data_IF_257306662525
#
_entry.id   IF_257306662525
#
_cell.length_a   1.000
_cell.length_b   1.000
_cell.length_c   1.000
_cell.angle_alpha   90.00
_cell.angle_beta   90.00
_cell.angle_gamma   90.00
#
_symmetry.space_group_name_H-M   'P 1'
#
loop_
_entity.id
_entity.type
_entity.pdbx_description
1 polymer ?
#
# COMPACT_ATOMS: atom_id res chain seq x y z
N UNK A 1 -26.01 34.96 10.52
CA UNK A 1 -25.66 34.24 9.18
C UNK A 1 -24.59 33.30 9.23
N UNK A 2 -24.88 32.49 9.52
CA UNK A 2 -24.72 30.97 9.16
C UNK A 2 -23.95 30.64 7.35
N UNK A 3 -22.69 30.52 7.74
CA UNK A 3 -22.19 30.27 6.15
C UNK A 3 -22.14 29.00 5.76
N UNK A 4 -23.57 28.77 4.34
CA UNK A 4 -23.99 27.32 3.93
C UNK A 4 -21.98 27.03 4.01
N UNK A 5 -21.44 25.55 4.49
CA UNK A 5 -21.22 24.41 4.01
C UNK A 5 -21.66 23.34 2.85
N UNK A 6 -21.27 23.47 2.36
CA UNK A 6 -21.48 22.91 0.48
C UNK A 6 -20.92 21.44 0.99
N UNK A 7 -21.31 20.70 1.25
CA UNK A 7 -20.79 19.31 1.46
C UNK A 7 -21.00 18.97 3.13
N UNK A 8 -22.14 18.21 3.28
CA UNK A 8 -22.51 17.46 4.93
C UNK A 8 -21.64 16.06 4.22
N UNK A 9 -20.76 16.27 5.49
CA UNK A 9 -20.00 14.96 5.91
C UNK A 9 -17.81 15.17 6.16
N UNK A 10 -17.21 16.21 5.84
CA UNK A 10 -15.86 16.06 5.89
C UNK A 10 -15.63 16.91 7.24
N UNK A 11 -14.80 16.38 8.10
CA UNK A 11 -14.60 16.56 8.95
C UNK A 11 -13.78 17.50 8.58
N UNK A 12 -13.13 18.30 9.80
CA UNK A 12 -12.10 20.05 9.34
C UNK A 12 -10.81 19.12 9.58
N UNK A 13 -10.49 17.66 9.98
CA UNK A 13 -9.62 16.66 9.94
C UNK A 13 -9.26 16.41 8.47
N UNK A 14 -9.99 15.82 7.76
CA UNK A 14 -10.44 15.23 6.83
C UNK A 14 -10.04 16.20 5.63
N UNK A 15 -10.06 17.38 5.72
CA UNK A 15 -10.09 18.21 4.95
C UNK A 15 -8.41 18.85 4.89
N UNK A 16 -8.14 18.71 6.21
CA UNK A 16 -6.63 18.88 6.35
C UNK A 16 -5.79 18.24 5.68
N UNK A 17 -6.26 16.84 5.90
CA UNK A 17 -5.57 15.51 5.59
C UNK A 17 -5.61 15.51 3.93
N UNK A 18 -6.47 16.10 3.48
CA UNK A 18 -6.64 15.96 1.65
C UNK A 18 -6.06 16.64 0.81
N UNK A 19 -5.27 17.90 2.39
CA UNK A 19 -4.51 19.30 1.86
C UNK A 19 -3.21 18.67 1.89
N UNK A 20 -2.81 18.01 2.75
CA UNK A 20 -1.41 17.39 2.86
C UNK A 20 -0.86 16.27 2.24
N UNK A 21 -2.29 15.15 1.65
CA UNK A 21 -1.73 14.17 0.57
C UNK A 21 -2.06 15.39 -1.15
N UNK A 22 -2.17 16.45 -0.90
CA UNK A 22 -1.60 16.86 -2.30
C UNK A 22 -0.23 16.92 -2.47
N UNK A 23 0.65 17.54 -1.76
CA UNK A 23 2.09 17.25 -1.69
C UNK A 23 3.03 16.07 -1.48
N UNK A 24 2.04 15.30 -1.92
CA UNK A 24 2.67 13.25 -1.09
C UNK A 24 3.92 13.27 -2.29
N UNK A 25 3.96 13.95 -3.29
CA UNK A 25 5.01 13.47 -4.50
C UNK A 25 6.23 15.00 -4.90
N UNK A 26 5.84 15.58 -2.94
CA UNK A 26 7.03 16.64 -3.12
C UNK A 26 6.87 18.12 -4.13
N UNK A 27 5.66 18.16 -4.86
CA UNK A 27 5.01 19.21 -5.82
C UNK A 27 4.92 20.62 -4.72
N UNK A 28 5.65 21.28 -5.25
CA UNK A 28 4.59 22.69 -4.79
C UNK A 28 3.51 23.27 -5.52
N UNK A 29 2.33 23.48 -5.03
CA UNK A 29 0.96 24.02 -5.53
C UNK A 29 0.75 25.09 -5.00
N UNK A 30 0.26 26.02 -5.74
CA UNK A 30 -0.48 27.27 -5.55
C UNK A 30 -1.54 27.62 -4.91
N UNK A 31 -2.59 28.22 -3.81
CA UNK A 31 -3.66 27.88 -3.47
C UNK A 31 -4.73 27.47 -4.14
N UNK A 32 -4.97 28.03 -5.41
CA UNK A 32 -5.89 27.73 -5.98
C UNK A 32 -6.05 25.80 -6.83
N UNK A 33 -4.82 25.65 -7.20
CA UNK A 33 -4.40 24.22 -7.38
C UNK A 33 -4.39 23.40 -6.33
N UNK A 34 -4.46 23.63 -4.86
CA UNK A 34 -4.75 22.96 -3.43
C UNK A 34 -6.40 23.02 -3.41
N UNK A 35 -6.94 24.02 -4.01
CA UNK A 35 -8.71 24.36 -3.40
C UNK A 35 -9.49 23.33 -4.89
N UNK A 36 -8.47 23.60 -6.15
CA UNK A 36 -8.92 22.50 -7.16
C UNK A 36 -8.58 20.48 -7.30
N UNK A 37 -7.91 20.52 -6.62
CA UNK A 37 -6.93 19.23 -6.46
C UNK A 37 -7.77 18.16 -5.04
N UNK A 38 -8.40 19.28 -3.94
CA UNK A 38 -9.28 18.77 -2.96
C UNK A 38 -10.78 18.87 -3.27
N UNK A 39 -10.92 20.00 -3.90
CA UNK A 39 -12.43 20.20 -4.45
C UNK A 39 -12.72 20.94 -2.86
N UNK A 40 -12.32 21.85 -2.88
CA UNK A 40 -12.88 22.21 -1.45
C UNK A 40 -12.95 24.10 -1.91
N UNK A 41 -13.97 25.27 -1.38
CA UNK A 41 -14.33 25.96 -1.55
C UNK A 41 -12.64 26.82 -1.64
N UNK A 42 -12.77 27.90 -2.21
CA UNK A 42 -11.17 28.71 -1.96
C UNK A 42 -10.90 29.57 -0.77
N UNK A 43 -12.04 30.20 -0.35
CA UNK A 43 -12.39 30.34 1.09
C UNK A 43 -11.85 29.65 2.23
N UNK A 44 -12.47 28.33 2.10
CA UNK A 44 -12.06 27.16 3.21
C UNK A 44 -10.37 26.49 2.80
N UNK A 45 -10.00 26.46 1.90
CA UNK A 45 -9.05 26.02 1.51
C UNK A 45 -7.71 27.22 1.36
N UNK A 46 -8.16 28.64 1.62
CA UNK A 46 -7.48 29.26 2.17
C UNK A 46 -7.00 29.75 3.59
N UNK A 47 -8.56 29.91 4.29
CA UNK A 47 -8.05 29.37 6.04
C UNK A 47 -7.33 28.36 6.26
N UNK A 48 -7.69 27.38 6.09
CA UNK A 48 -6.74 26.17 6.30
C UNK A 48 -5.06 25.86 6.03
N UNK A 49 -5.12 26.15 4.90
CA UNK A 49 -3.73 26.59 4.34
C UNK A 49 -2.85 27.46 5.05
N UNK A 50 -3.97 28.68 5.25
CA UNK A 50 -2.83 30.03 6.40
C UNK A 50 -2.76 29.23 7.57
N UNK A 51 -3.79 28.35 8.19
CA UNK A 51 -3.47 28.00 9.46
C UNK A 51 -2.25 26.72 9.61
N UNK A 52 -1.89 25.88 8.28
CA UNK A 52 -1.02 24.78 8.30
C UNK A 52 0.18 25.87 8.05
N UNK A 53 0.27 27.19 7.76
CA UNK A 53 1.53 27.73 6.83
C UNK A 53 2.05 28.56 8.53
N UNK A 54 0.70 28.77 9.29
CA UNK A 54 1.24 29.22 10.36
C UNK A 54 1.62 28.79 11.82
N UNK A 55 1.36 27.16 11.28
CA UNK A 55 2.03 25.83 12.20
C UNK A 55 3.17 25.47 11.49
N UNK A 56 3.59 26.11 10.83
CA UNK A 56 5.33 25.58 9.97
C UNK A 56 5.03 24.06 9.24
N UNK A 57 3.75 23.61 9.43
CA UNK A 57 3.27 22.69 8.75
C UNK A 57 2.96 22.43 7.07
N UNK A 58 2.82 23.75 6.25
CA UNK A 58 3.33 24.39 5.24
C UNK A 58 4.19 25.19 5.36
N UNK A 59 5.01 25.94 4.08
CA UNK A 59 5.69 26.62 4.30
C UNK A 59 5.09 27.11 2.81
N UNK A 60 5.15 28.66 2.94
CA UNK A 60 5.19 29.66 1.47
C UNK A 60 6.76 29.90 0.91
N UNK A 61 6.58 29.24 -0.41
CA UNK A 61 8.31 29.53 -1.46
C UNK A 61 7.84 30.95 -1.72
N UNK A 62 9.25 31.71 -2.60
CA UNK A 62 9.13 33.05 -2.56
C UNK A 62 8.15 33.24 -3.98
N UNK A 63 7.88 32.03 -4.79
CA UNK A 63 6.89 32.13 -5.92
C UNK A 63 5.59 32.01 -5.61
N UNK A 64 4.87 32.18 -4.30
CA UNK A 64 3.86 32.48 -3.30
C UNK A 64 3.04 30.73 -3.73
N UNK A 65 3.86 29.79 -3.81
CA UNK A 65 3.57 28.64 -3.50
C UNK A 65 4.04 27.83 -2.84
N UNK A 66 2.55 26.93 -2.29
CA UNK A 66 2.93 26.11 -0.72
C UNK A 66 3.68 24.92 -1.19
N UNK A 67 4.54 24.54 0.08
CA UNK A 67 5.08 23.06 0.38
C UNK A 67 5.09 22.82 1.44
N UNK A 68 5.62 21.52 1.47
CA UNK A 68 5.66 20.70 3.40
C UNK A 68 6.44 21.47 4.13
N UNK A 69 6.23 22.03 4.69
CA UNK A 69 7.38 22.98 6.13
C UNK A 69 8.07 21.57 6.85
N UNK A 70 9.43 21.96 6.87
CA UNK A 70 10.46 21.59 7.41
C UNK A 70 10.33 20.84 8.68
N UNK A 71 9.32 21.46 9.62
CA UNK A 71 8.79 20.02 11.32
C UNK A 71 8.26 18.79 10.48
N UNK A 72 7.44 19.32 9.77
CA UNK A 72 6.88 17.80 8.94
C UNK A 72 7.64 16.67 7.84
N UNK A 73 8.72 17.38 7.57
CA UNK A 73 9.75 16.86 6.90
C UNK A 73 10.67 16.57 7.95
N UNK A 74 11.15 17.39 8.64
CA UNK A 74 11.62 16.26 10.09
C UNK A 74 11.21 15.08 10.55
N UNK A 75 9.75 15.19 10.95
CA UNK A 75 8.78 14.05 11.45
C UNK A 75 9.26 12.96 10.53
N UNK A 76 8.82 13.30 9.06
CA UNK A 76 8.99 11.96 7.97
C UNK A 76 10.29 11.88 7.80
N UNK A 77 11.17 11.98 8.36
CA UNK A 77 12.87 12.02 7.74
C UNK A 77 13.58 11.07 9.38
N UNK A 78 12.82 11.16 10.41
CA UNK A 78 12.91 10.35 11.74
C UNK A 78 12.73 8.87 11.54
N UNK A 79 11.95 8.16 9.99
CA UNK A 79 11.82 7.15 9.58
C UNK A 79 12.68 6.70 8.68
N UNK A 80 14.44 7.23 8.84
CA UNK A 80 15.17 7.36 7.50
C UNK A 80 15.35 6.06 6.83
N UNK A 81 14.46 5.71 5.96
CA UNK A 81 15.59 4.67 5.12
C UNK A 81 16.46 5.73 4.41
N UNK A 82 17.73 5.32 4.67
CA UNK A 82 18.83 6.24 3.89
C UNK A 82 18.25 6.54 2.79
N UNK A 83 18.62 7.83 2.10
CA UNK A 83 18.04 8.12 0.71
C UNK A 83 18.91 7.33 -0.31
N UNK A 84 19.69 6.21 -0.40
CA UNK A 84 20.59 5.16 -1.16
C UNK A 84 19.72 4.67 -1.37
N UNK A 85 19.18 3.70 0.14
CA UNK A 85 18.24 2.42 -0.03
C UNK A 85 16.89 2.44 -0.57
N UNK A 86 16.63 3.77 -0.75
CA UNK A 86 14.99 3.94 -1.23
C UNK A 86 15.63 4.34 -2.95
N UNK A 87 16.57 4.90 -2.55
CA UNK A 87 17.47 5.47 -4.56
C UNK A 87 17.58 3.76 -5.26
N UNK A 88 18.13 3.03 -4.51
CA UNK A 88 18.33 1.41 -4.98
C UNK A 88 17.34 0.49 -5.25
N UNK A 89 16.00 0.81 -3.70
CA UNK A 89 15.02 0.38 -3.94
C UNK A 89 13.86 0.85 -5.41
N UNK A 90 13.98 2.26 -5.81
CA UNK A 90 13.62 2.79 -7.03
C UNK A 90 14.01 2.14 -8.35
N UNK A 91 15.35 2.19 -8.45
CA UNK A 91 15.99 1.60 -9.61
C UNK A 91 15.11 0.00 -9.91
N UNK A 92 15.29 -0.51 -9.09
CA UNK A 92 14.74 -2.00 -8.81
C UNK A 92 13.86 -2.19 -9.50
N UNK A 93 13.04 -1.52 -8.89
CA UNK A 93 11.11 -1.24 -9.07
C UNK A 93 11.29 -0.44 -10.92
N UNK A 94 11.82 0.04 -11.45
CA UNK A 94 11.92 0.65 -12.34
C UNK A 94 12.19 -0.60 -13.42
N UNK A 95 13.49 -0.83 -13.08
CA UNK A 95 13.97 -2.57 -14.19
C UNK A 95 12.89 -3.25 -14.00
N UNK A 96 11.80 -3.52 -12.62
CA UNK A 96 11.10 -4.58 -12.84
C UNK A 96 9.91 -4.29 -13.59
N UNK A 97 9.62 -2.93 -13.33
CA UNK A 97 8.17 -2.51 -14.45
C UNK A 97 8.75 -2.77 -15.74
N UNK A 98 9.71 -2.10 -15.95
CA UNK A 98 10.23 -2.38 -17.42
C UNK A 98 9.81 -4.03 -17.93
N UNK A 99 10.66 -4.21 -17.49
CA UNK A 99 10.94 -5.95 -17.57
C UNK A 99 9.31 -7.17 -17.52
N UNK A 100 8.57 -6.82 -16.52
CA UNK A 100 7.20 -7.26 -16.34
C UNK A 100 6.10 -6.54 -16.92
N UNK A 101 6.29 -5.35 -17.26
CA UNK A 101 5.10 -4.49 -17.74
C UNK A 101 3.82 -4.39 -17.01
N UNK A 102 3.99 -4.59 -15.73
CA UNK A 102 3.12 -4.41 -14.24
C UNK A 102 3.80 -3.57 -13.32
N UNK A 103 2.49 -3.35 -12.31
CA UNK A 103 3.03 -2.93 -10.97
C UNK A 103 3.91 -3.48 -9.95
N UNK A 104 5.16 -2.57 -9.87
CA UNK A 104 6.01 -3.08 -8.59
C UNK A 104 5.76 -2.24 -7.65
N UNK A 105 6.24 -3.42 -5.85
CA UNK A 105 6.20 -2.47 -5.21
C UNK A 105 7.15 -3.07 -3.68
N UNK A 106 7.89 -2.68 -3.50
CA UNK A 106 8.63 -2.26 -2.12
C UNK A 106 7.88 -2.27 -0.88
N UNK A 107 7.65 -3.10 -0.33
CA UNK A 107 6.98 -3.15 1.31
C UNK A 107 8.07 -4.05 2.61
N UNK A 108 7.69 -3.21 4.30
CA UNK A 108 7.81 -3.58 5.29
C UNK A 108 6.68 -3.84 5.83
N UNK A 109 7.28 -4.93 7.14
CA UNK A 109 6.10 -5.11 7.77
C UNK A 109 6.07 -4.13 8.85
N UNK A 110 4.96 -3.65 9.42
CA UNK A 110 4.49 -2.34 10.28
C UNK A 110 3.46 -2.92 11.00
N UNK A 111 3.70 -3.39 12.24
CA UNK A 111 2.44 -3.80 13.61
C UNK A 111 2.23 -5.33 12.51
N UNK A 112 1.04 -5.39 12.40
CA UNK A 112 0.30 -6.46 11.34
C UNK A 112 -0.17 -5.90 10.25
N UNK A 113 0.37 -4.87 9.49
CA UNK A 113 0.01 -4.69 8.20
C UNK A 113 1.82 -4.70 7.39
N UNK A 114 1.66 -4.41 6.04
CA UNK A 114 2.26 -3.88 5.59
C UNK A 114 1.87 -2.38 4.73
N UNK A 115 3.44 -1.61 4.95
CA UNK A 115 3.61 -0.46 4.92
C UNK A 115 4.66 -0.61 3.24
N UNK A 116 4.08 0.11 2.51
CA UNK A 116 4.49 0.71 1.22
C UNK A 116 5.58 1.70 0.83
N UNK A 117 6.88 1.35 0.94
CA UNK A 117 8.51 2.08 0.89
C UNK A 117 7.84 2.89 -0.93
N UNK A 118 7.91 1.49 -1.36
CA UNK A 118 8.24 2.52 -2.99
C UNK A 118 6.94 1.72 -4.06
N UNK A 119 6.73 2.44 -4.72
CA UNK A 119 5.91 1.58 -5.60
C UNK A 119 5.60 2.49 -6.93
N UNK A 120 5.97 1.25 -7.87
CA UNK A 120 5.81 1.73 -9.48
C UNK A 120 4.65 1.01 -10.11
N UNK A 121 3.87 1.78 -10.80
CA UNK A 121 2.31 1.55 -11.63
C UNK A 121 2.92 1.45 -13.31
N UNK A 122 3.10 0.93 -14.49
CA UNK A 122 3.00 0.98 -15.50
C UNK A 122 1.68 0.26 -16.07
N UNK A 123 0.75 1.13 -16.47
CA UNK A 123 -0.58 0.37 -17.02
C UNK A 123 -1.57 -0.66 -15.95
N UNK A 124 -1.11 -0.94 -14.70
CA UNK A 124 -2.13 -1.71 -13.74
C UNK A 124 -3.53 -1.05 -13.67
N UNK A 125 -4.41 -2.15 -13.69
CA UNK A 125 -5.36 -1.55 -13.26
C UNK A 125 -5.59 -0.65 -12.07
N UNK A 126 -6.52 0.52 -11.93
CA UNK A 126 -6.40 1.32 -10.74
C UNK A 126 -7.47 0.31 -9.42
N UNK A 127 -6.69 -0.14 -8.82
CA UNK A 127 -7.32 -0.85 -7.75
C UNK A 127 -7.93 -0.26 -6.69
N UNK A 128 -8.61 -0.70 -6.04
CA UNK A 128 -9.54 0.04 -4.57
C UNK A 128 -8.42 0.57 -3.80
N UNK A 129 -6.89 -0.88 -3.46
CA UNK A 129 -6.64 -0.28 -2.62
C UNK A 129 -5.09 1.22 -3.31
N UNK A 130 -5.08 1.01 -4.02
CA UNK A 130 -4.16 1.81 -5.23
C UNK A 130 -3.73 3.34 -4.09
N UNK A 131 -4.11 3.79 -3.48
CA UNK A 131 -4.00 5.06 -3.00
C UNK A 131 -3.53 4.81 -1.20
N UNK A 132 -3.56 3.52 -1.01
CA UNK A 132 -3.31 3.15 0.64
C UNK A 132 -2.30 2.57 0.55
N UNK A 133 -1.28 2.91 1.61
CA UNK A 133 0.33 3.18 2.16
C UNK A 133 0.66 1.93 3.39
N UNK A 134 -0.80 1.38 3.73
CA UNK A 134 -0.95 0.04 4.58
C UNK A 134 -1.63 -1.40 4.25
N UNK A 135 -1.96 -2.27 3.87
CA UNK A 135 -2.41 -3.45 4.10
C UNK A 135 -2.20 -3.96 4.78
N UNK A 136 -3.31 -5.28 5.19
CA UNK A 136 -3.29 -6.48 6.40
C UNK A 136 -1.83 -7.14 5.67
N UNK A 137 -1.20 -7.70 6.38
CA UNK A 137 -0.01 -8.78 5.78
C UNK A 137 -0.67 -10.10 5.54
N UNK A 138 -2.17 -10.85 6.27
CA UNK A 138 -2.40 -11.78 5.92
C UNK A 138 -3.10 -12.18 4.32
N UNK A 139 -3.82 -10.74 3.92
CA UNK A 139 -4.52 -10.97 2.76
C UNK A 139 -3.23 -9.62 1.44
N UNK A 140 -2.12 -10.29 2.11
CA UNK A 140 -1.18 -9.86 0.63
C UNK A 140 0.40 -10.94 0.28
N UNK A 141 0.77 -10.47 -0.75
CA UNK A 141 2.09 -11.17 -1.31
C UNK A 141 2.81 -11.09 -0.54
N UNK A 142 2.93 -9.49 -0.42
CA UNK A 142 4.16 -8.55 0.33
C UNK A 142 4.01 -9.47 1.97
N UNK A 143 3.27 -9.58 2.57
CA UNK A 143 3.03 -9.44 3.84
C UNK A 143 3.08 -10.70 4.19
N UNK A 144 2.24 -12.05 3.63
CA UNK A 144 2.81 -12.91 3.78
C UNK A 144 4.35 -13.51 3.12
N UNK A 145 4.99 -12.96 2.30
CA UNK A 145 6.52 -13.31 2.37
C UNK A 145 7.20 -12.35 3.54
N UNK A 146 6.72 -11.63 4.45
CA UNK A 146 7.46 -10.89 5.58
C UNK A 146 6.94 -11.85 6.28
N UNK A 147 5.45 -12.19 6.89
CA UNK A 147 5.42 -12.99 7.63
C UNK A 147 5.96 -14.58 7.95
N UNK A 148 6.02 -14.80 6.46
CA UNK A 148 6.95 -16.07 6.95
C UNK A 148 8.31 -15.96 7.64
N UNK A 149 8.90 -14.54 7.73
CA UNK A 149 10.43 -14.74 8.08
C UNK A 149 10.26 -14.03 9.16
N UNK A 150 9.25 -13.63 9.86
CA UNK A 150 9.05 -12.62 11.10
C UNK A 150 8.83 -13.76 12.47
N UNK A 151 9.13 -13.04 13.52
CA UNK A 151 8.89 -13.66 14.74
C UNK A 151 7.30 -14.70 15.20
N UNK A 152 7.41 -15.59 15.71
CA UNK A 152 6.38 -16.35 16.19
C UNK A 152 5.18 -15.40 17.11
N UNK A 153 5.93 -14.15 17.96
CA UNK A 153 4.76 -12.86 18.69
C UNK A 153 4.39 -12.34 17.45
N UNK A 154 4.76 -12.12 16.26
CA UNK A 154 4.55 -10.61 15.08
C UNK A 154 3.41 -11.72 14.87
N UNK A 155 3.42 -13.27 14.31
CA UNK A 155 2.45 -13.72 13.57
C UNK A 155 1.51 -13.73 14.78
N UNK A 156 1.28 -14.53 15.68
CA UNK A 156 0.28 -14.36 17.05
C UNK A 156 -0.36 -13.33 17.21
N UNK A 157 0.42 -11.90 16.94
CA UNK A 157 -0.22 -10.79 16.87
C UNK A 157 -1.37 -10.65 15.65
N UNK A 158 -0.60 -10.72 14.69
CA UNK A 158 -1.90 -10.88 13.33
C UNK A 158 -3.30 -11.57 13.60
N UNK A 159 -2.76 -12.78 13.97
CA UNK A 159 -4.11 -13.84 14.17
C UNK A 159 -4.85 -13.28 15.13
N UNK A 160 -4.57 -12.64 16.47
CA UNK A 160 -5.46 -11.92 17.72
C UNK A 160 -6.04 -11.02 17.49
N UNK A 161 -5.35 -9.98 16.53
CA UNK A 161 -5.48 -8.97 15.54
C UNK A 161 -6.87 -9.16 14.91
N UNK A 162 -7.18 -10.75 14.46
CA UNK A 162 -8.44 -11.50 13.30
C UNK A 162 -7.61 -11.15 12.12
N UNK A 163 -7.79 -12.62 11.30
CA UNK A 163 -7.86 -12.64 9.76
C UNK A 163 -8.88 -11.88 9.30
N UNK A 164 -9.30 -10.47 9.06
CA UNK A 164 -10.20 -10.22 8.11
C UNK A 164 -10.34 -10.70 6.86
N UNK A 165 -11.46 -11.20 6.44
CA UNK A 165 -12.10 -11.62 4.81
C UNK A 165 -12.41 -10.45 3.81
N UNK A 166 -11.34 -10.40 2.93
CA UNK A 166 -11.91 -9.16 2.03
C UNK A 166 -12.73 -9.85 0.77
N UNK A 167 -12.37 -11.06 0.08
CA UNK A 167 -12.37 -12.11 -0.70
C UNK A 167 -12.98 -13.20 0.08
N UNK A 168 -13.98 -14.27 -0.69
CA UNK A 168 -13.63 -15.61 -0.45
C UNK A 168 -12.48 -16.37 -1.04
N UNK A 169 -11.37 -15.73 -1.30
CA UNK A 169 -9.85 -16.22 -1.23
C UNK A 169 -8.79 -16.08 -0.55
N UNK A 170 -9.62 -15.05 0.65
CA UNK A 170 -8.87 -14.70 1.75
C UNK A 170 -8.60 -15.65 2.82
N UNK A 171 -7.04 -15.81 3.28
CA UNK A 171 -6.84 -16.36 4.40
C UNK A 171 -7.13 -16.04 5.37
N UNK A 172 -8.29 -16.63 6.02
CA UNK A 172 -8.78 -16.54 7.21
C UNK A 172 -8.90 -17.61 8.53
N UNK A 173 -8.27 -18.45 8.11
CA UNK A 173 -7.76 -19.72 9.19
C UNK A 173 -6.78 -19.54 9.51
N UNK A 174 -5.97 -19.66 10.86
CA UNK A 174 -4.88 -19.46 11.10
C UNK A 174 -4.31 -20.71 11.17
N UNK A 175 -4.59 -21.89 10.95
CA UNK A 175 -3.75 -23.06 10.74
C UNK A 175 -3.40 -23.15 8.77
N UNK A 176 -4.47 -22.26 8.23
CA UNK A 176 -4.00 -22.35 6.78
C UNK A 176 -3.10 -21.41 6.53
N UNK A 177 -3.18 -20.41 7.67
CA UNK A 177 -2.22 -19.02 7.27
C UNK A 177 -0.71 -19.35 7.24
N UNK A 178 -1.01 -20.47 8.61
CA UNK A 178 0.88 -20.81 9.50
C UNK A 178 1.22 -22.26 8.20
N UNK A 179 0.18 -22.65 7.43
CA UNK A 179 1.14 -23.83 6.57
C UNK A 179 1.51 -23.50 5.26
N UNK A 180 0.51 -21.95 4.92
CA UNK A 180 1.06 -20.99 3.69
C UNK A 180 2.10 -20.43 4.29
N UNK A 181 2.05 -20.11 5.32
CA UNK A 181 4.03 -19.53 5.63
C UNK A 181 4.80 -19.95 5.68
N UNK A 182 4.88 -21.41 6.08
CA UNK A 182 5.56 -22.63 6.44
C UNK A 182 6.15 -23.24 4.83
N UNK A 183 5.69 -23.08 3.48
CA UNK A 183 5.54 -23.78 2.55
C UNK A 183 6.40 -22.43 1.89
N UNK A 184 6.02 -21.06 2.21
CA UNK A 184 6.84 -19.79 1.31
C UNK A 184 8.48 -19.81 2.02
N UNK A 185 8.53 -20.33 3.33
CA UNK A 185 9.84 -20.27 3.87
C UNK A 185 10.56 -21.07 3.26
N UNK A 186 10.10 -22.45 2.71
CA UNK A 186 10.73 -23.61 1.49
C UNK A 186 11.44 -22.73 0.47
N UNK A 187 10.13 -22.36 0.12
CA UNK A 187 9.94 -21.60 -2.18
C UNK A 187 10.92 -20.16 -1.83
N UNK A 188 10.57 -19.35 -0.50
CA UNK A 188 11.00 -17.97 -0.73
C UNK A 188 9.93 -17.39 -1.50
N UNK A 189 9.02 -17.48 -1.81
CA UNK A 189 7.60 -17.26 -2.67
C UNK A 189 6.59 -16.74 -2.37
N UNK A 190 5.96 -16.02 -2.34
CA UNK A 190 4.24 -15.61 -1.70
C UNK A 190 3.87 -15.44 -2.86
N UNK A 191 2.48 -16.02 -2.65
CA UNK A 191 1.28 -15.28 -3.81
C UNK A 191 0.11 -15.33 -3.33
N UNK A 192 -0.59 -14.50 -3.83
CA UNK A 192 -2.17 -14.07 -3.40
C UNK A 192 -2.45 -13.76 -4.38
N UNK A 193 -3.77 -15.18 -4.65
CA UNK A 193 -4.52 -14.68 -5.72
C UNK A 193 -5.85 -14.25 -5.50
N UNK A 194 -6.02 -13.02 -5.40
CA UNK A 194 -7.41 -12.38 -5.26
C UNK A 194 -7.46 -12.31 -3.71
N UNK A 195 -7.08 -12.63 -3.00
CA UNK A 195 -7.21 -12.87 -1.84
C UNK A 195 -7.28 -11.41 -1.19
N UNK A 196 -6.71 -10.16 -1.81
CA UNK A 196 -7.65 -8.49 -1.30
C UNK A 196 -8.05 -8.40 -2.21
N UNK A 197 -8.37 -8.47 -3.32
CA UNK A 197 -9.25 -7.78 -4.37
C UNK A 197 -9.71 -9.11 -5.27
N UNK A 198 -10.66 -9.12 -5.42
CA UNK A 198 -10.99 -9.91 -7.30
C UNK A 198 -10.28 -9.42 -7.86
N UNK A 199 -9.59 -10.43 -9.06
CA UNK A 199 -8.77 -10.12 -9.94
C UNK A 199 -7.40 -10.08 -9.62
N UNK A 200 -7.19 -9.34 -8.76
CA UNK A 200 -5.49 -8.90 -8.14
C UNK A 200 -4.89 -9.82 -7.75
N UNK A 201 -4.27 -10.65 -8.80
CA UNK A 201 -3.03 -11.55 -7.83
C UNK A 201 -1.88 -10.90 -8.11
N UNK A 202 -1.40 -11.15 -6.88
CA UNK A 202 0.53 -10.79 -6.53
C UNK A 202 1.07 -11.69 -6.05
N UNK A 203 2.65 -11.82 -7.06
CA UNK A 203 4.08 -12.91 -6.08
C UNK A 203 4.90 -11.82 -5.59
N UNK A 204 5.49 -12.34 -4.36
CA UNK A 204 6.42 -11.34 -4.13
C UNK A 204 7.58 -12.51 -3.39
N UNK A 205 8.71 -11.87 -3.17
CA UNK A 205 10.03 -12.13 -2.42
C UNK A 205 10.10 -11.97 -1.43
N UNK A 206 11.13 -12.15 -0.39
CA UNK A 206 11.88 -11.76 0.91
C UNK A 206 13.07 -11.12 0.19
N UNK A 207 13.29 -10.06 0.90
CA UNK A 207 14.55 -9.02 1.12
C UNK A 207 15.10 -9.32 2.30
N UNK A 208 16.40 -10.01 2.29
CA UNK A 208 17.23 -10.44 3.51
C UNK A 208 18.00 -9.15 3.76
N UNK A 209 18.03 -8.78 5.10
CA UNK A 209 19.88 -8.02 5.36
C UNK A 209 20.49 -9.43 6.03
N UNK A 210 21.56 -9.01 6.58
CA UNK A 210 23.14 -9.67 7.14
C UNK A 210 22.09 -10.58 8.22
N UNK A 211 22.32 -11.75 8.36
CA UNK A 211 21.95 -12.61 8.91
C UNK A 211 20.58 -13.15 8.78
N UNK A 212 19.95 -13.16 7.89
CA UNK A 212 19.10 -13.84 7.39
C UNK A 212 17.65 -13.70 7.68
N UNK A 213 17.34 -12.41 8.35
CA UNK A 213 16.52 -11.80 8.69
C UNK A 213 15.58 -10.81 7.59
N UNK A 214 14.57 -11.34 7.03
CA UNK A 214 13.79 -10.88 5.92
C UNK A 214 13.31 -9.31 6.61
N UNK A 215 13.98 -8.13 6.19
CA UNK A 215 13.75 -6.54 6.62
C UNK A 215 12.76 -6.03 5.48
N UNK A 216 12.44 -6.61 4.53
CA UNK A 216 11.62 -5.79 3.43
C UNK A 216 11.08 -7.42 2.10
N UNK A 217 10.07 -6.83 1.36
CA UNK A 217 9.69 -7.91 0.41
C UNK A 217 9.21 -7.10 -0.94
N UNK A 218 9.90 -7.43 -1.78
CA UNK A 218 9.49 -7.13 -3.45
C UNK A 218 8.52 -7.80 -3.97
N UNK A 219 8.13 -6.99 -4.96
CA UNK A 219 5.93 -7.50 -5.41
C UNK A 219 5.92 -7.36 -6.66
N UNK A 220 5.51 -7.92 -7.56
CA UNK A 220 4.64 -7.72 -8.68
C UNK A 220 3.13 -8.08 -9.04
N UNK A 221 2.21 -7.52 -9.49
CA UNK A 221 1.15 -7.77 -9.75
C UNK A 221 1.34 -8.44 -10.87
N UNK A 222 0.74 -9.65 -11.11
CA UNK A 222 0.21 -10.52 -12.47
C UNK A 222 -0.59 -11.13 -12.75
N UNK A 223 -1.10 -10.66 -13.75
CA UNK A 223 -2.23 -11.05 -14.22
C UNK A 223 -3.15 -12.29 -14.57
N UNK A 224 -1.77 -13.37 -14.78
CA UNK A 224 -2.06 -14.63 -14.95
C UNK A 224 -1.25 -15.63 -14.45
N UNK A 225 -1.39 -15.98 -13.34
CA UNK A 225 -0.63 -16.49 -12.34
C UNK A 225 -0.08 -18.07 -13.20
N UNK A 226 -1.15 -18.54 -14.00
CA UNK A 226 -0.67 -19.82 -14.72
C UNK A 226 0.53 -19.69 -15.62
N UNK A 227 0.68 -18.47 -16.24
CA UNK A 227 1.96 -18.41 -17.28
C UNK A 227 2.91 -17.88 -16.48
N UNK A 228 2.57 -16.78 -15.78
CA UNK A 228 3.93 -15.63 -15.08
C UNK A 228 4.40 -15.70 -13.95
N UNK A 229 3.86 -16.71 -13.23
CA UNK A 229 4.46 -17.11 -12.01
C UNK A 229 5.66 -17.34 -11.78
N UNK A 230 6.07 -18.01 -12.62
CA UNK A 230 7.18 -18.39 -12.77
C UNK A 230 8.11 -17.42 -13.50
N UNK A 231 8.36 -16.80 -14.35
CA UNK A 231 8.78 -15.66 -14.82
C UNK A 231 8.77 -14.51 -13.40
N UNK A 232 8.14 -14.39 -12.63
CA UNK A 232 7.63 -13.04 -12.39
C UNK A 232 8.71 -13.99 -11.10
N UNK A 233 8.01 -14.45 -10.54
CA UNK A 233 9.62 -15.26 -9.36
C UNK A 233 10.67 -15.27 -9.98
N UNK A 234 11.67 -15.75 -10.72
CA UNK A 234 12.59 -15.84 -10.99
C UNK A 234 13.16 -13.81 -11.08
N UNK A 235 12.41 -13.33 -11.85
CA UNK A 235 12.72 -11.87 -11.95
C UNK A 235 13.02 -11.15 -10.53
N UNK A 236 11.72 -11.56 -9.88
CA UNK A 236 11.96 -10.95 -8.34
C UNK A 236 13.06 -11.32 -7.58
N UNK A 237 13.51 -12.62 -7.80
CA UNK A 237 14.12 -13.37 -7.02
C UNK A 237 15.94 -12.62 -7.64
N UNK A 238 16.04 -12.44 -8.59
CA UNK A 238 17.71 -11.50 -8.92
C UNK A 238 16.94 -10.96 -8.07
N UNK A 239 15.92 -10.11 -8.47
CA UNK A 239 16.30 -8.41 -7.79
C UNK A 239 16.44 -8.32 -6.65
N UNK A 240 15.74 -9.08 -5.61
CA UNK A 240 15.82 -9.12 -4.32
C UNK A 240 17.14 -9.66 -3.71
N UNK A 241 17.89 -10.21 -4.77
CA UNK A 241 18.92 -11.08 -3.99
C UNK A 241 19.91 -9.93 -4.07
N UNK A 242 20.09 -9.08 -5.09
CA UNK A 242 20.44 -7.45 -5.76
C UNK A 242 21.02 -6.63 -4.75
N UNK A 243 19.40 -6.53 -4.31
CA UNK A 243 19.30 -5.40 -3.03
C UNK A 243 19.35 -6.14 -1.53
N UNK A 244 19.06 -6.97 -1.65
CA UNK A 244 19.75 -8.41 -0.11
C UNK A 244 21.41 -7.46 -0.23
N UNK A 245 22.42 -7.58 -1.20
CA UNK A 245 23.75 -7.82 -0.92
C UNK A 245 24.08 -6.23 -0.82
N UNK A 246 23.41 -5.29 -1.39
CA UNK A 246 23.34 -3.92 -1.06
C UNK A 246 23.06 -3.29 0.01
N UNK A 247 22.32 -3.98 0.77
CA UNK A 247 21.88 -3.72 2.45
C UNK A 247 23.07 -4.60 3.25
N UNK A 248 23.99 -5.45 2.79
CA UNK A 248 24.52 -6.31 3.50
C UNK A 248 26.04 -5.74 3.30
N UNK A 249 26.21 -5.07 1.88
CA UNK A 249 27.36 -4.36 2.50
C UNK A 249 27.41 -3.08 2.57
N UNK A 250 26.33 -2.14 2.57
CA UNK A 250 26.26 -0.67 3.25
C UNK A 250 26.40 -0.36 4.84
N UNK A 251 26.45 0.39 4.91
CA UNK A 251 26.62 1.17 6.50
C UNK A 251 25.23 0.84 7.09
N UNK A 252 24.38 0.18 5.92
CA UNK A 252 23.12 0.42 5.92
C UNK A 252 22.13 -0.38 7.03
N UNK A 253 23.19 -2.33 7.34
CA UNK A 253 22.39 -3.21 7.70
C UNK A 253 21.59 -2.54 9.36
N UNK A 254 22.52 -1.82 10.19
CA UNK A 254 21.43 -1.52 11.08
C UNK A 254 20.14 -0.51 11.09
N UNK A 255 19.75 0.29 10.17
CA UNK A 255 18.77 0.91 9.51
C UNK A 255 17.51 0.06 9.68
N UNK A 256 17.80 -0.66 9.25
CA UNK A 256 16.41 -1.71 8.89
C UNK A 256 16.18 -2.67 10.13
N UNK A 257 17.24 -3.46 10.83
CA UNK A 257 17.41 -3.75 12.18
C UNK A 257 16.33 -3.12 13.20
N UNK A 258 16.56 -1.80 13.42
CA UNK A 258 16.38 -0.53 14.30
C UNK A 258 14.57 -0.27 13.88
N UNK A 259 14.23 -0.66 12.66
CA UNK A 259 12.65 -0.49 12.15
C UNK A 259 11.76 -1.59 12.83
N UNK A 260 12.57 -3.14 12.60
CA UNK A 260 12.04 -4.07 13.80
C UNK A 260 11.95 -4.03 14.87
N UNK A 261 13.13 -3.41 15.31
CA UNK A 261 12.82 -3.34 16.95
C UNK A 261 11.70 -2.30 17.47
N UNK A 262 12.09 -0.94 16.59
CA UNK A 262 11.02 0.16 17.56
C UNK A 262 9.87 -0.05 17.09
N UNK A 263 9.24 -0.76 16.36
CA UNK A 263 7.85 -1.70 16.29
C UNK A 263 7.52 -2.43 17.77
N UNK A 264 7.90 -2.64 18.57
CA UNK A 264 7.17 -2.91 20.01
C UNK A 264 6.22 -1.63 20.11
N UNK A 265 5.19 -2.16 20.38
CA UNK A 265 3.68 -1.73 20.74
C UNK A 265 4.02 -0.44 21.62
N UNK A 266 3.74 1.05 21.50
CA UNK A 266 3.27 1.36 22.84
C UNK A 266 2.13 1.01 23.13
N UNK A 267 2.45 0.89 24.46
CA UNK A 267 0.79 0.31 25.45
C UNK A 267 -0.63 1.05 25.19
N UNK A 268 0.01 2.70 24.60
CA UNK A 268 -1.15 3.76 24.71
C UNK A 268 -1.56 4.13 22.67
N UNK A 269 -2.42 3.52 22.07
CA UNK A 269 -3.21 4.34 20.93
C UNK A 269 -4.29 3.83 21.28
N UNK A 270 -5.41 4.29 21.43
CA UNK A 270 -6.37 4.68 21.14
C UNK A 270 -6.89 4.02 19.91
N UNK A 271 -8.13 3.37 20.20
CA UNK A 271 -8.55 2.41 18.85
C UNK A 271 -9.03 3.21 18.01
N UNK A 272 -8.37 2.91 16.55
CA UNK A 272 -9.14 4.40 15.40
C UNK A 272 -10.42 3.19 14.99
N UNK A 273 -11.27 4.48 14.06
CA UNK A 273 -12.18 4.44 13.85
C UNK A 273 -12.86 2.94 13.29
N UNK A 274 -13.69 2.49 13.57
CA UNK A 274 -14.57 1.46 13.11
C UNK A 274 -14.27 0.56 12.10
N UNK A 275 -13.33 -0.23 12.49
CA UNK A 275 -12.89 -1.18 10.51
C UNK A 275 -13.75 -1.83 10.00
N UNK A 276 -15.62 -1.47 10.08
CA UNK A 276 -16.56 -2.15 9.22
C UNK A 276 -15.59 -2.46 7.95
N UNK A 277 -16.42 -4.01 7.39
CA UNK A 277 -16.30 -4.35 5.97
C UNK A 277 -17.02 -3.59 5.18
N UNK A 278 -16.18 -2.60 4.12
CA UNK A 278 -17.03 -2.09 3.00
C UNK A 278 -18.18 -2.94 2.41
N UNK A 279 -19.35 -2.29 2.63
CA UNK A 279 -20.82 -3.80 1.76
C UNK A 279 -20.22 -3.78 0.29
N UNK A 280 -19.86 -5.11 0.31
CA UNK A 280 -20.00 -5.73 -0.96
C UNK A 280 -21.43 -4.79 -1.86
N UNK A 281 -20.77 -4.04 -2.85
CA UNK A 281 -21.78 -3.75 -3.94
C UNK A 281 -21.84 -4.66 -4.80
N UNK A 282 -23.18 -4.67 -4.29
CA UNK A 282 -23.87 -5.88 -4.86
C UNK A 282 -24.29 -5.69 -6.82
N UNK A 283 -23.51 -6.36 -7.60
CA UNK A 283 -23.36 -6.31 -9.24
C UNK A 283 -24.65 -6.30 -9.71
N UNK A 284 -25.86 -5.34 -9.22
CA UNK A 284 -27.36 -5.35 -10.54
C UNK A 284 -26.80 -6.27 -11.40
N UNK A 285 -26.92 -7.23 -11.80
CA UNK A 285 -27.31 -8.47 -13.11
C UNK A 285 -28.71 -7.51 -13.60
N UNK A 286 -28.54 -7.20 -14.50
CA UNK A 286 -29.91 -7.00 -15.34
C UNK A 286 -30.00 -7.43 -16.43
N UNK A 287 -31.25 -8.30 -15.58
CA UNK A 287 -31.94 -8.91 -15.88
C UNK A 287 -33.34 -8.31 -17.17
N UNK A 288 -32.84 -8.06 -18.28
CA UNK A 288 -33.35 -7.15 -19.78
C UNK A 288 -32.96 -8.23 -20.66
N UNK A 289 -33.58 -9.11 -21.43
CA UNK A 289 -32.51 -9.54 -22.77
C UNK A 289 -32.75 -10.86 -22.82
N UNK A 290 -34.22 -11.63 -22.30
CA UNK A 290 -34.54 -12.94 -22.71
C UNK A 290 -36.23 -12.87 -22.77
N UNK A 291 -36.65 -12.35 -23.79
CA UNK A 291 -38.40 -12.41 -24.47
C UNK A 291 -38.67 -11.89 -25.58
N UNK A 292 -37.74 -12.58 -26.71
CA UNK A 292 -37.72 -12.22 -28.15
C UNK A 292 -37.21 -13.33 -29.07
N UNK A 293 -37.53 -14.67 -28.55
CA UNK A 293 -36.98 -15.12 -29.79
C UNK A 293 -38.12 -16.97 -29.71
N UNK A 294 -39.34 -16.52 -29.71
CA UNK A 294 -40.69 -18.15 -29.22
C UNK A 294 -41.60 -17.35 -30.55
N UNK A 295 -41.48 -17.49 -31.73
CA UNK A 295 -42.49 -16.86 -32.62
C UNK A 295 -42.32 -16.83 -33.91
N UNK A 296 -41.42 -18.21 -34.62
CA UNK A 296 -41.21 -18.51 -35.86
C UNK A 296 -40.75 -20.20 -36.14
N UNK A 297 -42.01 -20.92 -35.88
CA UNK A 297 -41.98 -22.49 -36.55
C UNK A 297 -43.23 -23.00 -36.17
N UNK A 298 -44.22 -22.46 -36.85
CA UNK A 298 -45.44 -22.96 -37.35
C UNK A 298 -46.04 -22.29 -38.31
N UNK A 299 -45.46 -22.94 -39.53
CA UNK A 299 -46.39 -23.18 -41.17
C UNK A 299 -45.05 -23.49 -42.08
N UNK A 300 -45.10 -24.66 -42.56
CA UNK A 300 -44.03 -24.92 -43.88
C UNK A 300 -43.39 -26.17 -44.25
#
# INVERSE_FOLDING_TARGET
MAGNSAEPGRSVTSKIVAILLTFRDGSEHSLTEIARLTRLPVSTAHRLVTELAGWGVLERTDESMFQIGLPIKAIGSRRSYTPAIVESARRVLEDLVTAARTGARLGILTGTDVAYIEKRCDHSPVTTFAHTSRLPAHATALGKALLAFSSAEILDRVIVNGLTGFTPNTLTDPDRLRQCLASIRLTRVAVSRWELEPGLSEVAVPVFASGGMAVAALGLTVPNLRTDLRTASSVLTIAARGLSRELATGTHAGCFAMITEQHAPNKTVPEGPDRRPVPALSAGVNQQGAASDRLAAKDG
#
